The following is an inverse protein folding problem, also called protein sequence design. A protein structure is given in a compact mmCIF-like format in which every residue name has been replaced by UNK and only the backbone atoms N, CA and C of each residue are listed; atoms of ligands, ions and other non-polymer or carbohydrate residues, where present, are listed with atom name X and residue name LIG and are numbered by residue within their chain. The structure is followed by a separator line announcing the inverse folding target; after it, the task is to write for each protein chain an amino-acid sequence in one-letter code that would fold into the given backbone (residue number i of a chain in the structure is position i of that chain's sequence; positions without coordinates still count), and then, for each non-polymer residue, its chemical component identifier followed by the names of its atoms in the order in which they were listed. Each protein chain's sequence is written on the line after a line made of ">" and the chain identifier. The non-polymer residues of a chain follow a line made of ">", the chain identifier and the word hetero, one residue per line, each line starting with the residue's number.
data_IF_707805830626
#
_entry.id   IF_707805830626
#
_cell.length_a   1.000
_cell.length_b   1.000
_cell.length_c   1.000
_cell.angle_alpha   90.00
_cell.angle_beta   90.00
_cell.angle_gamma   90.00
#
_symmetry.space_group_name_H-M   'P 1'
#
loop_
_entity.id
_entity.type
_entity.pdbx_description
1 polymer ?
#
# COMPACT_ATOMS: atom_id res chain seq x y z
N UNK A 1 1.13 5.03 -17.66
CA UNK A 1 -0.16 4.56 -18.02
C UNK A 1 -0.21 4.13 -19.37
N UNK A 2 -0.47 5.09 -20.64
CA UNK A 2 -0.35 4.98 -22.18
C UNK A 2 0.89 4.74 -22.35
N UNK A 3 2.08 4.44 -21.84
CA UNK A 3 3.26 3.70 -22.02
C UNK A 3 3.48 2.35 -22.19
N UNK A 4 2.82 1.34 -21.30
CA UNK A 4 2.90 0.10 -21.09
C UNK A 4 2.09 -0.64 -22.07
N UNK A 5 1.36 -0.20 -23.30
CA UNK A 5 0.45 -1.44 -24.05
C UNK A 5 -0.12 -2.42 -23.21
N UNK A 6 -1.36 -1.55 -22.29
CA UNK A 6 -1.74 -2.42 -21.36
C UNK A 6 -3.50 -2.55 -21.65
N UNK A 7 -4.10 -3.26 -20.90
CA UNK A 7 -5.92 -3.34 -20.93
C UNK A 7 -6.23 -2.62 -19.90
N UNK A 8 -7.40 -1.39 -19.84
CA UNK A 8 -7.37 -1.52 -18.65
C UNK A 8 -9.22 -1.30 -18.46
N UNK A 9 -9.29 -2.06 -17.43
CA UNK A 9 -11.00 -2.55 -17.76
C UNK A 9 -11.64 -2.49 -15.95
N UNK A 10 -12.74 -2.02 -15.46
CA UNK A 10 -13.21 -1.79 -14.39
C UNK A 10 -14.18 -2.78 -14.07
N UNK A 11 -13.87 -3.49 -12.70
CA UNK A 11 -14.54 -4.39 -12.29
C UNK A 11 -15.63 -3.93 -10.98
N UNK A 12 -16.58 -4.98 -10.34
CA UNK A 12 -16.84 -4.73 -9.40
C UNK A 12 -16.24 -6.02 -8.31
N UNK A 13 -14.59 -5.46 -8.52
CA UNK A 13 -13.80 -6.14 -7.54
C UNK A 13 -13.83 -5.31 -6.46
N UNK A 14 -13.59 -5.53 -4.94
CA UNK A 14 -12.44 -4.87 -3.86
C UNK A 14 -11.56 -3.94 -4.03
N UNK A 15 -10.72 -4.44 -5.10
CA UNK A 15 -8.89 -3.85 -5.04
C UNK A 15 -8.96 -3.91 -6.43
N UNK A 16 -7.75 -3.56 -6.98
CA UNK A 16 -6.88 -3.49 -8.36
C UNK A 16 -6.36 -4.85 -8.24
N UNK A 17 -6.04 -5.21 -9.42
CA UNK A 17 -4.93 -6.07 -9.69
C UNK A 17 -4.61 -5.92 -10.92
N UNK A 18 -3.28 -6.52 -11.32
CA UNK A 18 -2.64 -6.96 -12.77
C UNK A 18 -1.93 -8.08 -13.00
N UNK A 19 -3.02 -8.61 -14.39
CA UNK A 19 -2.34 -9.80 -14.93
C UNK A 19 -1.34 -9.19 -15.49
N UNK A 20 -0.45 -10.13 -15.19
CA UNK A 20 1.06 -10.25 -16.33
C UNK A 20 1.03 -10.72 -17.58
N UNK A 21 -0.04 -11.77 -17.46
CA UNK A 21 -0.19 -12.78 -18.69
C UNK A 21 -0.80 -11.92 -19.86
N UNK A 22 -2.25 -11.44 -19.67
CA UNK A 22 -2.83 -10.77 -20.67
C UNK A 22 -2.83 -9.40 -20.63
N UNK A 23 -2.06 -8.78 -20.04
CA UNK A 23 -1.77 -7.74 -19.72
C UNK A 23 -2.92 -6.46 -19.43
N UNK A 24 -4.17 -6.98 -18.57
CA UNK A 24 -4.88 -6.35 -17.74
C UNK A 24 -4.94 -5.66 -16.86
N UNK A 25 -4.96 -4.91 -16.48
CA UNK A 25 -4.86 -3.63 -15.16
C UNK A 25 -6.50 -4.01 -15.15
N UNK A 26 -7.32 -4.90 -13.91
CA UNK A 26 -8.51 -4.26 -13.62
C UNK A 26 -8.30 -3.44 -12.44
N UNK A 27 -9.44 -2.72 -12.53
CA UNK A 27 -9.75 -1.90 -11.38
C UNK A 27 -11.07 -1.59 -10.83
N UNK A 28 -11.20 -1.56 -9.54
CA UNK A 28 -12.39 -1.79 -8.71
C UNK A 28 -13.12 -0.46 -9.45
N UNK A 29 -14.42 -0.57 -9.73
CA UNK A 29 -15.36 0.59 -9.95
C UNK A 29 -15.56 1.41 -8.98
N UNK A 30 -14.82 2.69 -9.01
CA UNK A 30 -14.91 3.02 -7.81
C UNK A 30 -16.57 3.71 -7.10
N UNK A 31 -16.19 3.44 -5.85
CA UNK A 31 -17.72 4.40 -5.33
C UNK A 31 -16.90 5.91 -5.06
N UNK A 32 -18.46 6.98 -5.20
CA UNK A 32 -17.76 8.03 -4.84
C UNK A 32 -16.51 8.36 -3.50
N UNK A 33 -16.12 7.63 -3.22
CA UNK A 33 -15.44 7.25 -1.54
C UNK A 33 -13.76 7.14 -1.42
N UNK A 34 -13.62 7.06 -3.10
CA UNK A 34 -12.30 6.92 -3.17
C UNK A 34 -11.35 7.95 -3.46
N UNK A 35 -10.50 8.49 -2.43
CA UNK A 35 -9.93 9.62 -3.04
C UNK A 35 -9.17 9.41 -4.24
N UNK A 36 -8.28 10.15 -5.00
CA UNK A 36 -7.36 10.46 -5.89
C UNK A 36 -6.38 9.70 -5.36
N UNK A 37 -5.83 10.29 -4.08
CA UNK A 37 -4.68 9.18 -3.88
C UNK A 37 -4.68 8.43 -3.86
N UNK A 38 -5.55 7.72 -3.42
CA UNK A 38 -5.99 5.79 -2.94
C UNK A 38 -6.02 5.26 -4.49
N UNK A 39 -6.79 6.33 -5.79
CA UNK A 39 -6.63 5.61 -7.24
C UNK A 39 -5.23 5.77 -7.86
N UNK A 40 -4.10 6.79 -7.74
CA UNK A 40 -3.43 6.99 -7.81
C UNK A 40 -2.26 5.62 -7.11
N UNK A 41 -2.56 5.24 -5.96
CA UNK A 41 -1.77 3.71 -4.95
C UNK A 41 -2.01 2.90 -6.21
N UNK A 42 -3.00 2.50 -6.58
CA UNK A 42 -3.61 1.38 -6.87
C UNK A 42 -3.23 1.35 -8.45
N UNK A 43 -3.43 2.26 -9.49
CA UNK A 43 -2.86 2.79 -10.54
C UNK A 43 -1.03 2.45 -10.49
N UNK A 44 -0.65 3.44 -9.76
CA UNK A 44 0.81 3.10 -8.99
C UNK A 44 1.46 1.64 -9.15
N UNK A 45 0.83 1.51 -8.05
CA UNK A 45 1.17 0.25 -7.64
C UNK A 45 1.43 -1.10 -8.98
N UNK A 46 -0.11 -1.19 -9.80
CA UNK A 46 -0.02 -2.20 -10.38
C UNK A 46 0.57 -1.65 -11.78
N UNK A 47 0.82 -0.50 -11.99
CA UNK A 47 1.79 -0.12 -13.05
C UNK A 47 3.44 -0.37 -12.91
N UNK A 48 3.49 -0.28 -11.33
CA UNK A 48 4.74 -1.19 -10.96
C UNK A 48 4.94 -2.16 -11.53
N UNK A 49 4.08 -3.13 -11.23
CA UNK A 49 4.02 -4.97 -11.72
C UNK A 49 3.78 -4.97 -12.91
N UNK A 50 3.29 -4.19 -13.72
CA UNK A 50 3.63 -3.85 -14.90
C UNK A 50 4.70 -3.91 -15.84
N UNK A 51 5.36 -3.41 -15.30
CA UNK A 51 7.23 -2.84 -15.55
C UNK A 51 7.91 -3.81 -15.04
N UNK A 52 7.89 -4.58 -14.37
CA UNK A 52 9.08 -4.71 -13.36
C UNK A 52 9.11 -6.10 -12.95
N UNK A 53 8.00 -6.48 -12.89
CA UNK A 53 7.23 -7.76 -12.52
C UNK A 53 7.47 -8.74 -13.74
N UNK A 54 8.36 -10.46 -13.78
CA UNK A 54 7.90 -10.84 -15.16
C UNK A 54 6.82 -11.92 -14.80
N UNK A 55 6.00 -12.43 -15.90
CA UNK A 55 4.90 -13.20 -15.69
C UNK A 55 5.54 -14.97 -15.47
N UNK A 56 6.74 -15.20 -15.95
CA UNK A 56 7.39 -16.39 -15.90
C UNK A 56 7.85 -16.86 -14.24
N UNK A 57 8.12 -15.54 -13.94
CA UNK A 57 8.95 -15.63 -11.86
C UNK A 57 7.49 -15.71 -11.70
N UNK A 58 6.29 -15.20 -10.88
CA UNK A 58 5.28 -15.46 -10.58
C UNK A 58 5.00 -16.57 -10.70
N UNK A 59 4.47 -16.83 -12.26
CA UNK A 59 3.74 -18.28 -12.43
C UNK A 59 4.75 -19.59 -11.93
N UNK A 60 5.55 -19.47 -12.23
CA UNK A 60 6.53 -21.08 -11.85
C UNK A 60 6.76 -21.21 -10.60
N UNK A 61 6.64 -20.01 -9.62
CA UNK A 61 6.91 -20.29 -8.19
C UNK A 61 5.81 -20.62 -7.29
N UNK A 62 4.29 -19.91 -7.59
CA UNK A 62 3.02 -20.32 -7.22
C UNK A 62 3.03 -21.47 -7.35
N UNK A 63 3.00 -22.19 -7.76
CA UNK A 63 2.80 -23.77 -8.25
C UNK A 63 3.11 -24.65 -7.29
N UNK A 64 4.16 -24.54 -6.69
CA UNK A 64 4.49 -25.22 -5.31
C UNK A 64 5.02 -24.83 -3.70
N UNK A 65 4.39 -23.37 -3.73
CA UNK A 65 4.15 -23.76 -1.96
C UNK A 65 2.88 -21.70 -1.88
N UNK A 66 2.14 -22.18 -1.19
CA UNK A 66 0.92 -21.18 -1.37
C UNK A 66 1.64 -20.06 0.00
N UNK A 67 2.47 -20.47 0.83
CA UNK A 67 2.84 -19.53 2.09
C UNK A 67 3.86 -18.76 1.56
N UNK A 68 4.94 -19.62 0.87
CA UNK A 68 6.10 -18.74 0.31
C UNK A 68 5.48 -17.82 -1.36
N UNK A 69 4.48 -18.10 -1.95
CA UNK A 69 3.66 -16.84 -2.13
C UNK A 69 3.33 -15.44 -1.36
N UNK A 70 3.11 -15.64 -0.53
CA UNK A 70 3.12 -14.30 0.19
C UNK A 70 4.01 -13.49 0.45
N UNK A 71 5.06 -14.16 0.42
CA UNK A 71 6.70 -13.35 1.07
C UNK A 71 6.73 -13.05 -0.45
N UNK A 72 6.99 -13.85 -1.37
CA UNK A 72 7.19 -13.25 -2.81
C UNK A 72 6.85 -12.08 -3.28
N UNK A 73 5.08 -11.70 -2.79
CA UNK A 73 4.46 -10.90 -3.40
C UNK A 73 4.69 -9.66 -2.31
N UNK A 74 4.92 -9.79 -1.30
CA UNK A 74 5.46 -8.64 -0.55
C UNK A 74 6.62 -8.00 -0.02
N UNK A 75 7.25 -8.68 -0.33
CA UNK A 75 8.77 -8.69 -1.59
C UNK A 75 9.10 -8.13 -2.47
N UNK A 76 8.36 -8.25 -3.75
CA UNK A 76 8.17 -7.58 -4.86
C UNK A 76 7.31 -6.44 -4.86
N UNK A 77 6.28 -6.29 -3.90
CA UNK A 77 6.00 -4.98 -4.06
C UNK A 77 6.99 -3.94 -3.19
N UNK A 78 7.44 -4.27 -2.43
CA UNK A 78 8.92 -3.33 -1.74
C UNK A 78 9.62 -3.11 -3.18
N UNK A 79 9.69 -3.95 -3.88
CA UNK A 79 10.99 -3.24 -5.13
C UNK A 79 10.20 -2.40 -6.14
N UNK A 80 8.76 -2.99 -6.87
CA UNK A 80 7.65 -2.60 -7.57
C UNK A 80 7.97 -1.02 -7.10
N UNK A 81 7.53 -0.84 -5.90
CA UNK A 81 7.32 0.75 -5.51
C UNK A 81 8.14 1.51 -5.20
N UNK A 82 9.06 0.95 -5.13
CA UNK A 82 10.84 1.47 -4.92
C UNK A 82 10.59 2.04 -6.40
N UNK A 83 10.58 0.88 -7.30
CA UNK A 83 10.92 1.59 -8.69
C UNK A 83 10.04 2.65 -9.03
N UNK A 84 8.62 2.61 -9.11
CA UNK A 84 7.59 3.34 -9.74
C UNK A 84 7.61 4.72 -8.62
N UNK A 85 8.57 4.63 -8.06
CA UNK A 85 8.09 5.56 -7.02
C UNK A 85 9.20 6.59 -7.23
N UNK A 86 10.11 5.85 -7.70
CA UNK A 86 11.86 6.55 -8.33
C UNK A 86 11.67 7.06 -9.70
N UNK A 87 10.98 6.41 -10.91
CA UNK A 87 10.05 6.69 -11.71
C UNK A 87 9.35 7.88 -11.92
N UNK A 88 8.08 7.58 -11.08
CA UNK A 88 7.48 9.08 -10.89
C UNK A 88 7.41 9.86 -9.63
N UNK A 89 8.15 10.57 -9.46
CA UNK A 89 9.02 11.10 -8.33
C UNK A 89 7.30 11.55 -7.70
N UNK A 90 5.71 11.76 -8.26
CA UNK A 90 4.90 12.42 -7.77
C UNK A 90 3.93 11.89 -7.49
N UNK A 91 4.12 10.21 -7.58
CA UNK A 91 3.63 9.26 -6.74
C UNK A 91 3.82 9.01 -5.44
N UNK A 92 5.12 9.47 -4.91
CA UNK A 92 5.52 9.75 -3.41
C UNK A 92 4.38 10.41 -2.63
N UNK A 93 4.24 11.53 -2.89
CA UNK A 93 3.13 12.21 -1.99
C UNK A 93 1.99 11.76 -2.07
N UNK A 94 1.30 10.79 -2.99
CA UNK A 94 0.36 10.37 -3.53
C UNK A 94 -0.11 9.00 -2.41
N UNK A 95 1.02 8.53 -2.50
CA UNK A 95 1.01 6.90 -2.16
C UNK A 95 1.33 7.12 -0.73
N UNK A 96 2.11 8.44 -0.03
CA UNK A 96 1.98 8.64 1.32
C UNK A 96 0.90 9.26 1.76
N UNK A 97 -0.19 9.88 1.32
CA UNK A 97 -1.37 10.16 1.52
C UNK A 97 -2.23 8.76 1.75
N UNK A 98 -2.21 8.14 0.58
CA UNK A 98 -3.30 6.99 0.26
C UNK A 98 -3.31 5.92 1.58
N UNK A 99 -1.46 5.77 1.89
CA UNK A 99 -1.60 4.48 2.97
C UNK A 99 -1.72 5.47 4.59
N UNK A 100 -1.97 6.70 4.25
CA UNK A 100 -2.36 7.20 5.74
C UNK A 100 -4.03 7.27 5.35
N UNK A 101 -4.88 7.11 4.68
CA UNK A 101 -6.24 6.97 4.03
C UNK A 101 -6.73 5.84 4.46
N UNK A 102 -5.93 4.49 3.83
CA UNK A 102 -5.82 3.33 4.47
C UNK A 102 -6.14 2.76 5.75
N UNK A 103 -4.82 3.11 6.66
CA UNK A 103 -4.66 3.12 7.80
C UNK A 103 -6.25 3.44 8.59
N UNK A 104 -6.52 4.96 8.46
CA UNK A 104 -7.80 5.64 8.98
C UNK A 104 -8.80 4.14 8.96
N UNK A 105 -9.05 4.04 7.39
CA UNK A 105 -10.02 2.77 7.50
C UNK A 105 -10.20 1.69 8.12
N UNK A 106 -8.71 1.30 9.00
CA UNK A 106 -8.51 0.12 9.42
C UNK A 106 -8.36 -1.22 8.13
N UNK A 107 -7.88 -0.73 6.69
CA UNK A 107 -7.76 -1.53 6.14
C UNK A 107 -6.88 -2.75 6.12
N UNK A 108 -5.93 -2.79 6.67
CA UNK A 108 -5.01 -3.56 7.31
C UNK A 108 -5.11 -4.49 8.58
N UNK A 109 -6.40 -4.27 8.94
CA UNK A 109 -7.08 -5.09 10.18
C UNK A 109 -6.14 -4.86 11.33
N UNK A 110 -5.39 -3.93 11.31
CA UNK A 110 -4.95 -3.57 12.51
C UNK A 110 -5.00 -2.85 13.50
N UNK A 111 -6.32 -2.29 13.29
CA UNK A 111 -6.31 -1.34 14.75
C UNK A 111 -6.73 -2.35 16.01
N UNK A 112 -6.34 -2.02 17.20
CA UNK A 112 -6.74 -2.13 18.23
C UNK A 112 -5.34 -4.03 18.72
N UNK A 113 -4.66 -4.72 17.21
CA UNK A 113 -3.34 -5.40 17.69
C UNK A 113 -2.57 -5.00 17.87
N UNK A 114 -1.56 -5.75 18.72
CA UNK A 114 -0.13 -5.12 19.19
C UNK A 114 0.94 -5.57 17.46
N UNK A 115 1.41 -4.42 17.18
CA UNK A 115 2.03 -4.18 15.89
C UNK A 115 3.55 -5.60 16.13
N UNK A 116 3.50 -5.12 17.04
CA UNK A 116 5.26 -6.00 17.89
C UNK A 116 5.13 -7.76 17.89
N UNK A 117 3.96 -8.13 17.52
CA UNK A 117 3.54 -9.80 17.83
C UNK A 117 3.17 -10.11 16.31
N UNK A 118 3.24 -9.41 15.80
CA UNK A 118 3.52 -10.03 13.93
C UNK A 118 4.51 -10.32 13.83
N UNK A 119 4.13 -11.31 12.53
CA UNK A 119 5.17 -11.98 11.60
C UNK A 119 6.08 -10.84 11.19
N UNK A 120 7.69 -11.01 10.62
CA UNK A 120 8.48 -10.48 10.42
C UNK A 120 7.98 -10.38 8.86
N UNK A 121 7.06 -10.78 8.01
CA UNK A 121 6.71 -10.37 6.56
C UNK A 121 5.49 -9.24 6.65
N UNK A 122 4.80 -9.55 7.93
CA UNK A 122 3.55 -8.64 7.88
C UNK A 122 4.32 -7.36 8.68
N UNK A 123 5.22 -6.95 9.66
CA UNK A 123 6.01 -5.63 9.73
C UNK A 123 6.45 -5.13 8.60
N UNK A 124 7.08 -6.14 7.80
CA UNK A 124 8.09 -5.54 6.87
C UNK A 124 7.15 -5.09 5.75
N UNK A 125 6.33 -5.28 5.52
CA UNK A 125 4.92 -4.87 4.60
C UNK A 125 4.52 -3.38 5.46
N UNK A 126 4.05 -3.31 6.42
CA UNK A 126 3.53 -2.69 7.27
C UNK A 126 4.76 -1.43 7.01
N UNK A 127 5.94 -1.81 7.21
CA UNK A 127 6.61 -0.42 7.29
C UNK A 127 7.01 0.34 6.08
N UNK A 128 6.73 -0.45 5.39
CA UNK A 128 7.13 -0.14 3.64
C UNK A 128 6.03 0.18 3.14
N UNK A 129 5.03 0.00 3.65
CA UNK A 129 4.25 0.95 2.62
C UNK A 129 3.38 2.00 3.74
N UNK A 130 3.67 1.71 5.42
CA UNK A 130 2.89 2.66 6.06
C UNK A 130 4.07 3.82 6.78
N UNK A 131 5.38 3.07 6.68
CA UNK A 131 6.67 4.13 7.19
C UNK A 131 6.18 4.32 8.77
N UNK A 132 7.01 5.84 8.83
CA UNK A 132 6.69 6.30 10.23
C UNK A 132 5.24 6.33 11.01
N UNK A 133 4.21 6.15 10.32
CA UNK A 133 2.88 5.80 11.33
C UNK A 133 2.38 4.37 11.79
N UNK A 134 3.64 3.27 11.70
CA UNK A 134 3.45 2.19 11.95
C UNK A 134 4.28 2.10 12.96
N UNK A 135 4.21 1.77 14.32
CA UNK A 135 5.28 1.94 15.49
C UNK A 135 5.70 0.54 15.55
N UNK A 136 6.62 0.47 14.73
CA UNK A 136 7.62 -1.26 14.92
C UNK A 136 8.74 -1.47 15.19
N UNK A 137 8.97 -2.48 15.69
CA UNK A 137 10.53 -2.16 16.48
C UNK A 137 11.61 -3.07 15.77
N UNK A 138 12.38 -3.10 15.01
CA UNK A 138 12.92 -4.26 14.84
C UNK A 138 14.05 -5.00 15.43
N UNK A 139 14.42 -6.18 15.63
CA UNK A 139 15.53 -6.65 15.94
C UNK A 139 16.51 -6.60 15.24
N UNK A 140 18.32 -6.52 15.42
CA UNK A 140 19.27 -6.70 14.16
C UNK A 140 19.41 -7.14 13.08
N UNK A 141 18.70 -8.45 13.30
CA UNK A 141 18.11 -9.60 12.38
C UNK A 141 17.03 -9.11 11.24
N UNK A 142 15.64 -8.61 12.39
CA UNK A 142 14.51 -8.57 11.05
C UNK A 142 15.17 -7.26 10.38
N UNK A 143 15.84 -6.10 10.52
CA UNK A 143 16.37 -5.08 10.09
C UNK A 143 17.09 -5.15 8.74
N UNK A 144 17.74 -6.52 8.83
CA UNK A 144 18.97 -6.80 8.05
C UNK A 144 18.17 -7.33 6.88
N UNK A 145 16.31 -8.13 7.21
CA UNK A 145 16.07 -9.01 6.15
C UNK A 145 15.11 -7.41 5.56
N UNK A 146 14.91 -6.92 6.23
CA UNK A 146 14.04 -5.40 5.72
C UNK A 146 14.98 -4.87 5.16
N UNK A 147 15.93 -4.88 5.38
CA UNK A 147 17.10 -3.43 4.55
C UNK A 147 17.48 -4.72 3.30
N UNK A 148 17.58 -6.07 3.49
CA UNK A 148 17.22 -6.98 2.18
C UNK A 148 16.67 -6.80 0.89
N UNK A 149 15.02 -6.78 1.81
CA UNK A 149 14.12 -6.41 0.45
C UNK A 149 14.00 -5.38 -0.10
N UNK A 150 14.30 -3.97 0.65
CA UNK A 150 14.55 -2.82 0.43
C UNK A 150 16.01 -2.58 -0.74
N UNK A 151 17.09 -3.90 -0.41
CA UNK A 151 17.91 -3.80 -1.61
C UNK A 151 17.88 -4.40 -3.19
N UNK A 152 16.67 -5.33 -3.49
CA UNK A 152 16.25 -6.05 -4.29
C UNK A 152 15.92 -5.36 -5.34
N UNK A 153 16.92 -5.71 -6.84
CA UNK A 153 16.70 -5.18 -7.89
C UNK A 153 15.77 -5.93 -8.71
N UNK A 154 16.37 -7.07 -9.14
CA UNK A 154 15.86 -8.35 -10.40
C UNK A 154 15.07 -9.22 -9.68
N UNK A 155 14.20 -9.71 -10.00
CA UNK A 155 13.26 -10.47 -9.67
C UNK A 155 14.21 -12.08 -9.05
N UNK A 156 14.62 -12.16 -9.05
CA UNK A 156 16.30 -13.30 -8.63
C UNK A 156 16.30 -13.06 -7.64
N UNK A 157 16.50 -11.50 -7.03
CA UNK A 157 16.84 -10.69 -5.74
C UNK A 157 16.03 -10.92 -4.57
N UNK A 158 14.54 -10.89 -5.36
CA UNK A 158 13.16 -11.40 -4.58
C UNK A 158 12.90 -12.47 -3.95
N UNK A 159 13.20 -13.63 -5.08
CA UNK A 159 13.09 -14.72 -4.63
C UNK A 159 14.28 -14.96 -3.60
N UNK A 160 15.42 -14.88 -4.05
CA UNK A 160 16.36 -15.22 -2.79
C UNK A 160 16.25 -14.65 -1.44
N UNK A 161 15.71 -13.14 -1.20
CA UNK A 161 15.16 -12.55 -0.52
C UNK A 161 13.85 -13.18 0.25
N UNK A 162 12.87 -13.42 -0.36
CA UNK A 162 11.61 -14.01 -0.02
C UNK A 162 11.67 -15.22 0.84
N UNK A 163 12.61 -16.46 0.04
CA UNK A 163 13.00 -17.18 0.54
C UNK A 163 13.61 -17.73 2.06
N UNK A 164 14.38 -16.56 2.11
CA UNK A 164 15.35 -16.48 3.61
C UNK A 164 14.31 -15.99 4.75
N UNK A 165 13.32 -15.00 4.23
CA UNK A 165 12.19 -14.60 5.31
C UNK A 165 11.26 -15.50 5.58
N UNK A 166 11.04 -16.73 4.47
CA UNK A 166 10.37 -17.41 4.87
C UNK A 166 11.14 -18.65 6.03
N UNK A 167 12.32 -19.15 5.58
CA UNK A 167 13.16 -20.39 5.91
C UNK A 167 13.51 -19.95 7.87
N UNK A 168 13.68 -18.04 7.36
CA UNK A 168 13.96 -17.60 9.02
C UNK A 168 12.51 -17.79 10.15
N UNK A 169 11.45 -17.70 9.18
CA UNK A 169 10.19 -17.48 9.39
C UNK A 169 9.95 -18.74 10.44
N UNK A 170 10.23 -19.88 9.70
CA UNK A 170 10.01 -20.92 9.80
C UNK A 170 10.08 -21.64 11.19
N UNK A 171 11.72 -21.13 11.77
CA UNK A 171 12.49 -21.62 12.70
C UNK A 171 12.53 -20.68 13.87
N UNK A 172 11.91 -19.68 13.83
CA UNK A 172 12.00 -18.44 14.98
C UNK A 172 10.36 -17.65 14.40
N UNK A 173 9.30 -18.52 13.82
CA UNK A 173 8.07 -17.95 14.37
C UNK A 173 6.74 -18.66 14.10
N UNK A 174 6.10 -18.76 15.23
CA UNK A 174 4.73 -19.19 14.89
C UNK A 174 3.91 -19.09 13.84
N UNK A 175 3.74 -19.31 13.23
CA UNK A 175 2.40 -18.22 12.18
C UNK A 175 0.88 -19.27 12.40
N UNK A 176 0.27 -18.60 12.69
CA UNK A 176 -1.30 -18.53 12.62
C UNK A 176 -2.26 -18.14 11.63
N UNK A 177 -3.57 -18.43 11.69
CA UNK A 177 -4.13 -18.16 10.33
C UNK A 177 -4.79 -16.77 10.25
N UNK A 178 -4.26 -15.72 11.33
CA UNK A 178 -4.74 -14.71 11.66
C UNK A 178 -3.33 -13.72 11.40
N UNK A 179 -2.69 -14.39 10.66
CA UNK A 179 -0.98 -13.53 10.23
C UNK A 179 -1.42 -13.58 8.91
N UNK A 180 -2.01 -14.56 8.28
CA UNK A 180 -2.73 -13.96 7.12
C UNK A 180 -3.62 -12.74 6.40
N UNK A 181 -4.24 -12.33 7.28
CA UNK A 181 -5.03 -10.81 7.17
C UNK A 181 -4.27 -9.78 7.21
N UNK A 182 -2.91 -9.73 7.77
CA UNK A 182 -2.39 -8.66 7.98
C UNK A 182 -1.55 -8.07 6.57
N UNK A 183 -1.27 -9.00 6.06
CA UNK A 183 -0.73 -9.10 4.55
C UNK A 183 -2.12 -8.47 3.31
N UNK A 184 -1.94 -7.46 3.25
CA UNK A 184 -2.76 -7.09 2.35
C UNK A 184 -2.03 -6.99 1.35
N UNK A 185 -2.41 -7.77 0.29
CA UNK A 185 -1.70 -8.06 -0.72
C UNK A 185 -2.68 -7.92 -2.05
N UNK A 186 -2.46 -7.16 -3.53
CA UNK A 186 -3.65 -6.94 -4.11
C UNK A 186 -3.57 -8.41 -4.89
N UNK A 187 -4.41 -9.25 -4.94
CA UNK A 187 -4.57 -10.50 -5.18
C UNK A 187 -4.34 -10.52 -7.18
N UNK A 188 -3.37 -11.70 -7.37
CA UNK A 188 -3.21 -11.89 -8.82
C UNK A 188 -4.69 -12.40 -9.29
N UNK A 189 -4.37 -12.69 -10.55
CA UNK A 189 -5.68 -13.45 -11.74
C UNK A 189 -5.82 -14.49 -10.98
N UNK A 190 -5.13 -15.02 -11.20
CA UNK A 190 -5.66 -16.69 -10.39
C UNK A 190 -5.90 -17.38 -9.04
N UNK A 191 -5.71 -15.41 -7.92
CA UNK A 191 -6.49 -15.66 -6.68
C UNK A 191 -8.26 -14.87 -6.96
N UNK A 192 -8.60 -14.55 -8.39
CA UNK A 192 -9.62 -14.32 -8.36
C UNK A 192 -10.69 -14.98 -9.04
N UNK A 193 -9.85 -16.06 -10.07
CA UNK A 193 -10.29 -17.14 -10.91
C UNK A 193 -10.89 -18.56 -10.23
N UNK A 194 -10.14 -18.89 -9.15
CA UNK A 194 -9.79 -19.80 -7.78
C UNK A 194 -10.96 -20.02 -7.14
N UNK A 195 -12.02 -18.93 -6.76
CA UNK A 195 -13.11 -19.32 -5.77
C UNK A 195 -14.69 -18.63 -6.33
N UNK A 196 -15.38 -19.87 -6.91
CA UNK A 196 -16.76 -20.08 -7.07
C UNK A 196 -17.56 -19.68 -5.86
N UNK A 197 -17.27 -19.73 -4.80
CA UNK A 197 -17.68 -19.48 -3.50
C UNK A 197 -18.14 -17.70 -2.94
N UNK A 198 -19.03 -17.11 -3.65
CA UNK A 198 -19.11 -16.06 -3.19
C UNK A 198 -19.05 -15.36 -1.77
N UNK A 199 -19.56 -16.52 -0.85
CA UNK A 199 -19.39 -16.04 0.67
C UNK A 199 -18.47 -15.88 1.48
N UNK A 200 -17.41 -16.14 0.41
CA UNK A 200 -15.90 -15.50 1.50
C UNK A 200 -15.45 -13.63 1.21
N UNK A 201 -15.92 -13.44 0.09
CA UNK A 201 -15.16 -12.46 -0.45
C UNK A 201 -15.61 -11.34 0.33
N UNK A 202 -17.43 -11.47 0.38
CA UNK A 202 -17.58 -10.61 1.71
C UNK A 202 -17.30 -9.74 2.70
N UNK A 203 -15.93 -10.10 3.17
CA UNK A 203 -14.93 -9.30 4.23
C UNK A 203 -14.20 -8.30 4.41
N UNK A 204 -14.26 -7.83 2.70
CA UNK A 204 -13.53 -6.78 2.32
C UNK A 204 -14.24 -5.51 1.84
N UNK A 205 -15.97 -5.81 2.55
CA UNK A 205 -16.50 -4.41 2.45
C UNK A 205 -15.84 -3.28 3.40
N UNK A 206 -15.75 -2.46 2.44
CA UNK A 206 -15.42 -1.02 2.82
C UNK A 206 -16.32 -0.52 3.56
N UNK A 207 -15.97 -0.56 4.83
CA UNK A 207 -17.01 -0.38 6.06
C UNK A 207 -17.67 0.91 5.70
N UNK A 208 -18.77 0.79 5.48
CA UNK A 208 -19.76 1.95 5.94
C UNK A 208 -20.07 2.41 7.82
N UNK A 209 -19.02 3.43 7.71
CA UNK A 209 -19.19 3.76 9.77
C UNK A 209 -20.01 4.69 9.41
N UNK A 210 -21.61 4.16 9.80
CA UNK A 210 -22.40 5.11 9.47
C UNK A 210 -22.57 5.50 11.49
N UNK A 211 -22.30 7.11 11.41
CA UNK A 211 -22.05 7.72 12.79
C UNK A 211 -23.98 7.30 13.06
N UNK A 212 -24.30 6.82 14.34
CA UNK A 212 -25.36 6.87 15.38
C UNK A 212 -25.22 8.12 15.46
N UNK A 213 -26.39 8.50 14.69
CA UNK A 213 -27.02 10.11 15.93
C UNK A 213 -27.28 9.54 17.27
N UNK A 214 -26.75 9.90 18.62
CA UNK A 214 -27.03 10.50 19.65
C UNK A 214 -26.99 11.71 19.94
N UNK A 215 -27.88 11.92 20.46
CA UNK A 215 -28.26 13.80 20.78
C UNK A 215 -27.46 14.08 22.34
N UNK A 216 -27.24 15.46 22.22
CA UNK A 216 -27.23 15.69 23.23
C UNK A 216 -27.53 17.67 23.72
N UNK A 217 -28.73 17.76 24.00
CA UNK A 217 -29.25 18.71 24.15
C UNK A 217 -28.84 19.79 24.57
N UNK A 218 -28.59 21.55 24.28
CA UNK A 218 -28.76 22.35 24.96
C UNK A 218 -27.72 23.46 25.80
N UNK A 219 -27.35 24.60 25.10
CA UNK A 219 -27.38 25.83 26.03
C UNK A 219 -26.65 27.08 25.25
N UNK A 220 -27.43 28.25 24.89
CA UNK A 220 -26.60 29.42 24.54
C UNK A 220 -26.32 30.23 24.93
N UNK A 221 -25.64 31.32 24.39
CA UNK A 221 -25.43 32.73 24.59
C UNK A 221 -24.53 33.62 23.72
N UNK A 222 -25.10 34.85 23.39
CA UNK A 222 -25.31 35.62 22.66
C UNK A 222 -23.93 36.34 22.35
N UNK A 223 -23.65 36.54 20.80
CA UNK A 223 -22.06 37.81 20.40
C UNK A 223 -21.89 38.82 21.06
N UNK A 224 -21.85 39.91 20.58
CA UNK A 224 -21.42 39.63 18.84
C UNK A 224 -19.45 40.58 18.97
N UNK A 225 -19.21 40.69 17.62
CA UNK A 225 -18.11 41.85 16.95
C UNK A 225 -16.84 42.58 17.41
N UNK A 226 -15.71 42.92 17.02
CA UNK A 226 -15.14 43.42 16.39
C UNK A 226 -13.61 43.49 15.61
N UNK A 227 -14.34 43.83 14.37
CA UNK A 227 -12.81 44.25 13.25
C UNK A 227 -11.81 45.32 13.49
N UNK A 228 -10.95 45.75 12.21
CA UNK A 228 -9.86 46.38 12.32
C UNK A 228 -8.23 45.58 12.27
N UNK A 229 -8.11 44.90 10.81
CA UNK A 229 -7.39 45.82 9.50
C UNK A 229 -5.80 46.47 10.00
N UNK A 230 -5.23 46.61 9.30
CA UNK A 230 -3.94 47.48 8.90
C UNK A 230 -2.67 46.72 8.55
N UNK A 231 -2.68 46.67 7.53
CA UNK A 231 -1.71 47.61 6.24
C UNK A 231 -0.19 46.53 6.21
N UNK A 232 0.36 46.37 5.14
CA UNK A 232 1.51 46.59 4.49
C UNK A 232 2.11 47.67 4.58
N UNK A 233 3.36 47.90 4.21
CA UNK A 233 4.04 48.26 3.08
C UNK A 233 5.55 47.76 2.78
N UNK A 234 5.62 47.61 1.54
CA UNK A 234 6.56 47.83 0.41
C UNK A 234 7.83 48.44 0.80
N UNK A 235 9.42 47.59 0.20
CA UNK A 235 10.89 48.33 0.05
C UNK A 235 11.65 47.59 -0.78
N UNK A 236 11.08 47.87 -1.95
CA UNK A 236 12.02 47.60 -3.51
C UNK A 236 13.61 47.98 -3.38
N UNK A 237 14.51 47.71 -3.58
CA UNK A 237 15.19 47.40 -4.86
C UNK A 237 16.12 46.41 -4.91
N UNK A 238 16.05 46.13 -6.62
CA UNK A 238 17.43 45.54 -7.34
C UNK A 238 18.98 46.05 -7.09
N UNK A 239 19.30 44.93 -7.97
CA UNK A 239 20.71 45.18 -9.13
C UNK A 239 21.86 44.38 -8.60
N UNK A 240 21.80 43.96 -10.24
CA UNK A 240 23.54 43.91 -10.75
C UNK A 240 24.67 42.91 -10.33
N UNK A 241 25.09 41.36 -11.02
CA UNK A 241 25.92 41.51 -12.26
C UNK A 241 27.32 41.95 -11.62
N UNK A 242 27.96 40.59 -11.70
CA UNK A 242 29.55 40.52 -12.02
C UNK A 242 30.65 39.46 -11.24
N UNK A 243 31.00 38.88 -12.57
CA UNK A 243 32.54 38.10 -11.82
C UNK A 243 33.40 39.04 -11.53
N UNK A 244 34.49 38.04 -11.44
CA UNK A 244 35.89 37.61 -12.48
C UNK A 244 35.88 35.68 -11.72
#
# INVERSE_FOLDING_TARGET
>A
MATEDLTIVHKAIPTAYFDVKNRVLACPTFKDDISPYLYDLFMGHEVGHALNTPYEGLHSTVSENRTLKGYLNVVEDVRIEKAIKHKYNGLRSSFFKAYADLIKRDFFGIKGRDLQELSLIDKINLITKCGSRVNITLTPEELAFLKMSQDCKTWEDVVECATAIYEWSKENETRDKTDEQVTFQMPDEEELEGDEDEDEMEEMSWGDSDPSDEEGDGAKSDGPSDEEDEEDPDGDNTDSFGSP
#
